data_IF_905724886218
#
_entry.id   IF_905724886218
#
_cell.length_a   1.000
_cell.length_b   1.000
_cell.length_c   1.000
_cell.angle_alpha   90.00
_cell.angle_beta   90.00
_cell.angle_gamma   90.00
#
_symmetry.space_group_name_H-M   'P 1'
#
loop_
_entity.id
_entity.type
_entity.pdbx_description
1 polymer ?
#
# COMPACT_ATOMS: atom_id res chain seq x y z
N UNK A 1 -17.98 -13.08 0.59
CA UNK A 1 -17.26 -12.42 1.99
C UNK A 1 -17.68 -13.45 3.26
N UNK A 2 -16.58 -13.64 3.50
CA UNK A 2 -17.12 -14.73 4.98
C UNK A 2 -17.41 -14.29 5.99
N UNK A 3 -19.17 -14.81 5.69
CA UNK A 3 -19.86 -14.09 7.04
C UNK A 3 -18.97 -14.71 9.03
N UNK A 4 -18.82 -13.73 9.49
CA UNK A 4 -17.59 -14.40 10.74
C UNK A 4 -18.53 -14.14 12.06
N UNK A 5 -19.84 -14.14 12.02
CA UNK A 5 -20.83 -14.47 12.92
C UNK A 5 -21.23 -15.69 13.55
N UNK A 6 -20.66 -15.78 14.73
CA UNK A 6 -20.81 -17.50 15.19
C UNK A 6 -19.90 -18.23 15.02
N UNK A 7 -18.57 -17.61 14.52
CA UNK A 7 -17.29 -18.43 14.18
C UNK A 7 -15.86 -18.24 15.23
N UNK A 8 -15.22 -19.25 15.01
CA UNK A 8 -13.91 -19.31 15.48
C UNK A 8 -12.59 -18.53 14.99
N UNK A 9 -12.69 -17.22 15.05
CA UNK A 9 -11.40 -16.82 14.26
C UNK A 9 -10.37 -16.95 14.85
N UNK A 10 -9.40 -17.20 14.05
CA UNK A 10 -8.00 -17.37 14.46
C UNK A 10 -7.03 -15.79 13.77
N UNK A 11 -7.04 -14.72 14.43
CA UNK A 11 -6.57 -13.46 14.40
C UNK A 11 -4.94 -13.69 13.93
N UNK A 12 -4.37 -13.60 12.49
CA UNK A 12 -3.10 -13.30 12.71
C UNK A 12 -2.76 -12.30 12.28
N UNK A 13 -2.38 -11.24 13.22
CA UNK A 13 -1.74 -9.77 12.57
C UNK A 13 0.23 -9.93 12.54
N UNK A 14 0.67 -9.31 11.37
CA UNK A 14 1.96 -8.82 11.36
C UNK A 14 2.13 -7.73 10.29
N UNK A 15 3.48 -7.29 10.00
CA UNK A 15 3.77 -6.62 8.43
C UNK A 15 3.73 -6.80 7.39
N UNK A 16 3.82 -7.99 7.38
CA UNK A 16 3.79 -8.51 5.98
C UNK A 16 4.86 -8.33 4.99
N UNK A 17 5.95 -7.63 5.37
CA UNK A 17 6.88 -7.09 4.13
C UNK A 17 8.14 -7.73 4.38
N UNK A 18 8.03 -8.40 3.33
CA UNK A 18 7.01 -9.63 2.68
C UNK A 18 6.28 -10.59 3.14
N UNK A 19 5.16 -11.04 2.82
CA UNK A 19 4.58 -12.46 3.45
C UNK A 19 5.72 -13.12 2.78
N UNK A 20 5.26 -14.41 3.78
CA UNK A 20 6.28 -15.60 3.44
C UNK A 20 6.43 -16.61 3.31
N UNK A 21 7.04 -17.67 2.94
CA UNK A 21 6.69 -19.30 3.36
C UNK A 21 6.44 -19.91 4.68
N UNK A 22 6.88 -18.94 5.79
CA UNK A 22 6.68 -19.31 7.27
C UNK A 22 5.26 -18.98 7.81
N UNK A 23 4.75 -17.87 7.20
CA UNK A 23 3.86 -17.17 7.73
C UNK A 23 2.16 -17.70 7.04
N UNK A 24 2.82 -18.56 5.51
CA UNK A 24 1.71 -19.31 5.06
C UNK A 24 1.54 -20.52 5.71
N UNK A 25 2.92 -21.44 5.97
CA UNK A 25 2.94 -22.37 7.08
C UNK A 25 2.38 -21.92 8.42
N UNK A 26 2.36 -21.27 9.14
CA UNK A 26 2.06 -21.41 10.38
C UNK A 26 0.51 -21.40 10.36
N UNK A 27 -0.22 -20.22 9.11
CA UNK A 27 -1.55 -20.39 8.87
C UNK A 27 -2.22 -21.94 8.47
N UNK A 28 -1.76 -22.38 7.71
CA UNK A 28 -1.67 -24.10 7.63
C UNK A 28 -1.89 -24.83 9.15
N UNK A 29 -0.66 -24.53 9.48
CA UNK A 29 -0.41 -25.35 11.07
C UNK A 29 -1.77 -25.19 11.87
N UNK A 30 -1.88 -24.04 11.66
CA UNK A 30 -2.62 -23.40 13.07
C UNK A 30 -4.52 -23.77 12.38
N UNK A 31 -4.74 -23.64 11.04
CA UNK A 31 -5.63 -24.93 10.60
C UNK A 31 -6.29 -25.85 10.70
N UNK A 32 -5.45 -26.72 10.76
CA UNK A 32 -5.17 -28.16 10.69
C UNK A 32 -4.96 -28.97 12.32
N UNK A 33 -4.59 -27.90 13.66
CA UNK A 33 -4.80 -28.31 14.46
C UNK A 33 -4.92 -27.49 15.81
N UNK A 34 -5.87 -26.87 15.30
CA UNK A 34 -6.82 -25.69 16.31
C UNK A 34 -8.57 -25.75 15.59
N UNK A 35 -9.62 -25.44 16.75
CA UNK A 35 -10.75 -25.48 16.13
C UNK A 35 -11.02 -24.40 15.58
N UNK A 36 -10.32 -24.10 14.46
CA UNK A 36 -10.57 -22.54 14.05
C UNK A 36 -11.66 -22.59 12.49
N UNK A 37 -12.80 -22.14 12.20
CA UNK A 37 -13.38 -21.81 11.18
C UNK A 37 -12.14 -21.32 9.92
N UNK A 38 -11.92 -20.23 10.53
CA UNK A 38 -11.23 -19.39 9.46
C UNK A 38 -10.31 -18.57 9.91
N UNK A 39 -9.18 -18.51 9.25
CA UNK A 39 -8.08 -17.38 9.94
C UNK A 39 -8.07 -16.32 9.42
N UNK A 40 -8.04 -15.21 9.88
CA UNK A 40 -8.08 -13.22 9.46
C UNK A 40 -7.23 -13.12 9.73
N UNK A 41 -5.92 -12.63 8.61
CA UNK A 41 -4.76 -12.15 8.06
C UNK A 41 -5.01 -11.05 8.77
N UNK A 42 -4.11 -9.65 9.35
CA UNK A 42 -4.70 -8.74 9.63
C UNK A 42 -2.78 -7.99 9.12
N UNK A 43 -2.43 -7.79 8.36
CA UNK A 43 -1.69 -6.80 8.10
C UNK A 43 -2.28 -5.05 8.55
N UNK A 44 -0.68 -5.48 9.14
CA UNK A 44 -0.58 -3.88 10.31
C UNK A 44 -0.96 -2.12 9.41
N UNK A 45 -1.91 -1.50 10.20
CA UNK A 45 -1.60 -0.08 9.25
C UNK A 45 -0.49 0.52 9.81
N UNK A 46 -0.80 1.16 11.27
CA UNK A 46 0.05 1.66 11.64
C UNK A 46 1.40 0.78 12.15
N UNK A 47 2.84 0.29 12.10
CA UNK A 47 3.70 -0.50 12.74
C UNK A 47 5.09 0.79 13.54
N UNK A 48 4.60 1.19 14.20
CA UNK A 48 5.64 2.16 15.30
C UNK A 48 6.34 1.42 16.07
N UNK A 49 6.58 0.18 16.38
CA UNK A 49 7.50 -0.54 16.77
C UNK A 49 8.60 -1.28 16.01
N UNK A 50 8.53 -0.40 14.65
CA UNK A 50 9.48 -0.89 13.68
C UNK A 50 10.47 0.37 13.73
N UNK A 51 11.67 -0.03 13.69
CA UNK A 51 12.76 0.79 13.49
C UNK A 51 13.39 1.21 11.93
N UNK A 52 12.40 1.55 10.91
CA UNK A 52 12.40 1.58 9.61
C UNK A 52 11.23 1.51 9.20
N UNK A 53 11.45 2.50 7.67
CA UNK A 53 10.01 2.99 6.88
C UNK A 53 9.60 1.70 6.21
N UNK A 54 8.64 0.71 7.08
CA UNK A 54 7.99 -0.33 5.93
C UNK A 54 7.33 0.14 4.67
N UNK A 55 7.12 -1.10 3.56
CA UNK A 55 6.33 -0.36 2.43
C UNK A 55 5.21 -0.21 2.70
N UNK A 56 4.53 0.77 1.83
CA UNK A 56 2.82 1.09 1.51
C UNK A 56 2.47 0.33 1.71
N UNK A 57 1.11 0.32 2.51
CA UNK A 57 0.06 -0.98 3.05
C UNK A 57 -0.66 -1.58 2.10
N UNK A 58 -0.77 -0.83 0.73
CA UNK A 58 -1.21 -1.45 -0.19
C UNK A 58 -0.84 -2.57 -1.02
N UNK A 59 0.65 -2.70 -1.03
CA UNK A 59 1.95 -3.79 -1.20
C UNK A 59 1.77 -4.73 -0.20
N UNK A 60 1.60 -4.57 0.80
CA UNK A 60 1.58 -5.20 2.20
C UNK A 60 0.58 -6.13 2.13
N UNK A 61 -0.46 -5.69 1.90
CA UNK A 61 -2.00 -6.19 1.94
C UNK A 61 -1.74 -7.23 0.57
N UNK A 62 -1.62 -6.49 -0.56
CA UNK A 62 -1.63 -7.56 -1.64
C UNK A 62 -0.80 -8.77 -1.61
N UNK A 63 0.30 -8.52 -1.29
CA UNK A 63 1.55 -9.84 -0.97
C UNK A 63 0.60 -10.33 0.42
N UNK A 64 0.03 -10.05 1.40
CA UNK A 64 -0.54 -10.73 2.12
C UNK A 64 -1.81 -12.04 1.13
N UNK A 65 -2.44 -11.19 0.67
CA UNK A 65 -3.93 -11.66 -0.68
C UNK A 65 -3.30 -12.67 -1.20
N UNK A 66 -1.94 -12.42 -2.25
CA UNK A 66 -1.31 -13.37 -3.14
C UNK A 66 -0.87 -14.20 -2.39
N UNK A 67 -0.23 -14.00 -0.86
CA UNK A 67 0.45 -15.23 -0.26
C UNK A 67 -0.62 -16.06 0.43
N UNK A 68 -1.88 -15.92 0.75
CA UNK A 68 -2.98 -16.80 1.04
C UNK A 68 -3.62 -17.38 -0.01
N UNK A 69 -3.23 -17.00 -1.28
CA UNK A 69 -4.13 -17.82 -2.15
C UNK A 69 -4.51 -18.61 -2.61
N UNK A 70 -5.45 -19.39 -2.62
CA UNK A 70 -5.99 -20.77 -2.89
C UNK A 70 -5.88 -21.47 -1.31
N UNK A 71 -6.10 -20.84 -0.14
CA UNK A 71 -6.32 -21.33 0.92
C UNK A 71 -7.83 -20.81 1.54
N UNK A 72 -8.45 -21.68 1.70
CA UNK A 72 -10.28 -21.84 1.71
C UNK A 72 -10.79 -21.22 2.88
N UNK A 73 -10.12 -20.95 3.78
CA UNK A 73 -10.53 -20.46 5.45
C UNK A 73 -9.35 -19.68 5.57
N UNK A 74 -9.08 -18.85 4.73
CA UNK A 74 -8.35 -17.72 5.33
C UNK A 74 -8.98 -16.57 4.44
N UNK A 75 -9.06 -14.77 5.05
CA UNK A 75 -8.93 -13.96 4.70
C UNK A 75 -8.14 -13.00 5.19
N UNK A 76 -7.61 -12.19 3.87
CA UNK A 76 -7.15 -10.81 4.19
C UNK A 76 -8.20 -9.51 4.60
N UNK A 77 -7.81 -8.94 5.81
CA UNK A 77 -8.11 -7.87 6.15
C UNK A 77 -7.50 -6.55 6.42
N UNK A 78 -8.16 -5.62 5.75
CA UNK A 78 -8.08 -3.75 5.98
C UNK A 78 -8.66 -3.36 6.85
N UNK A 79 -9.10 -4.06 8.10
CA UNK A 79 -9.52 -2.92 9.03
C UNK A 79 -8.12 -1.74 9.87
N UNK A 80 -7.38 -2.65 10.38
CA UNK A 80 -6.13 -1.58 10.51
C UNK A 80 -5.33 -0.60 10.06
N UNK A 81 -5.34 -0.72 8.67
CA UNK A 81 -4.91 -0.53 7.55
C UNK A 81 -5.89 0.89 7.57
N UNK A 82 -7.43 0.87 7.61
CA UNK A 82 -8.26 1.64 7.28
C UNK A 82 -8.79 2.66 8.85
N UNK A 83 -8.29 1.97 9.72
CA UNK A 83 -8.40 2.59 10.76
C UNK A 83 -7.34 3.58 11.43
N UNK A 84 -7.69 5.17 11.82
CA UNK A 84 -6.66 6.30 11.99
C UNK A 84 -5.80 5.56 13.17
N UNK A 85 -4.62 5.78 13.17
CA UNK A 85 -3.91 5.65 14.48
C UNK A 85 -3.28 4.05 15.37
N UNK A 86 -3.07 4.51 16.18
CA UNK A 86 -1.65 3.23 16.42
C UNK A 86 -3.10 2.07 16.83
N UNK A 87 -2.69 1.11 15.72
CA UNK A 87 -3.49 -0.24 16.22
C UNK A 87 -2.59 -1.28 17.17
N UNK A 88 -3.50 -1.35 18.54
CA UNK A 88 -3.78 -1.80 19.27
C UNK A 88 -3.91 -3.64 18.91
N UNK A 89 -3.41 -4.30 19.60
CA UNK A 89 -4.78 -6.02 19.51
C UNK A 89 -6.19 -5.50 20.16
N UNK A 90 -5.55 -5.41 21.47
CA UNK A 90 -7.07 -5.00 22.27
C UNK A 90 -8.10 -4.39 21.64
N UNK A 91 -7.52 -3.53 20.53
CA UNK A 91 -8.90 -2.38 20.30
C UNK A 91 -9.40 -3.21 19.00
N UNK A 92 -8.03 -3.70 18.21
CA UNK A 92 -8.49 -4.79 17.21
C UNK A 92 -9.63 -5.49 17.34
N UNK A 93 -9.23 -6.42 18.39
CA UNK A 93 -10.74 -7.41 19.21
C UNK A 93 -11.96 -6.99 19.52
N UNK A 94 -12.02 -5.75 20.19
CA UNK A 94 -13.04 -5.42 20.46
C UNK A 94 -13.55 -4.88 19.01
N UNK A 95 -12.98 -4.57 18.04
CA UNK A 95 -13.88 -3.74 16.85
C UNK A 95 -14.25 -4.91 15.99
N UNK A 96 -13.25 -6.26 16.06
CA UNK A 96 -13.51 -7.49 15.75
C UNK A 96 -14.84 -7.82 16.11
N UNK A 97 -15.34 -7.95 17.30
CA UNK A 97 -16.32 -8.27 18.55
C UNK A 97 -17.97 -7.54 18.01
N UNK A 98 -17.32 -6.52 18.02
CA UNK A 98 -18.51 -5.24 17.51
C UNK A 98 -19.15 -5.46 16.47
N UNK A 99 -18.35 -5.35 15.05
CA UNK A 99 -18.78 -5.66 13.97
C UNK A 99 -19.31 -6.91 13.22
N UNK A 100 -18.55 -8.15 14.07
CA UNK A 100 -18.77 -9.37 13.28
C UNK A 100 -19.58 -10.35 14.01
N UNK A 101 -19.52 -10.08 15.76
CA UNK A 101 -20.19 -11.15 16.84
C UNK A 101 -19.41 -12.37 16.66
N UNK A 102 -18.16 -12.76 16.33
CA UNK A 102 -17.60 -14.01 16.53
C UNK A 102 -17.77 -14.55 17.65
N UNK A 103 -17.95 -15.95 17.80
CA UNK A 103 -17.87 -16.83 18.90
C UNK A 103 -16.84 -16.76 19.49
N UNK A 104 -15.58 -16.97 19.00
CA UNK A 104 -14.07 -17.09 19.67
C UNK A 104 -13.13 -16.59 19.08
N UNK A 105 -12.24 -15.41 19.53
CA UNK A 105 -11.14 -15.26 18.89
C UNK A 105 -10.12 -15.66 19.86
N UNK A 106 -9.23 -16.57 18.76
CA UNK A 106 -7.52 -16.77 18.89
C UNK A 106 -6.62 -16.22 18.21
N UNK A 107 -5.60 -15.46 18.51
CA UNK A 107 -4.53 -14.39 18.68
C UNK A 107 -3.38 -15.30 18.24
N UNK A 108 -3.13 -15.73 17.33
CA UNK A 108 -1.84 -16.61 16.57
C UNK A 108 -0.68 -15.79 16.37
N UNK A 109 0.11 -16.31 16.95
CA UNK A 109 1.11 -15.49 17.51
C UNK A 109 3.07 -16.72 17.36
N UNK A 110 3.90 -15.38 17.26
CA UNK A 110 5.31 -16.49 17.05
C UNK A 110 5.70 -16.81 18.89
N UNK A 111 6.52 -17.73 19.00
CA UNK A 111 6.94 -17.83 20.52
C UNK A 111 7.81 -16.61 21.26
N UNK A 112 8.62 -15.53 20.54
CA UNK A 112 9.00 -14.52 20.67
C UNK A 112 7.41 -13.27 20.77
N UNK A 113 6.54 -13.47 20.57
CA UNK A 113 5.57 -12.60 20.95
C UNK A 113 5.14 -13.18 22.25
N UNK A 114 5.00 -14.54 23.26
CA UNK A 114 4.66 -14.96 24.07
C UNK A 114 5.95 -14.39 24.78
N UNK A 115 7.26 -14.39 24.63
CA UNK A 115 8.13 -13.64 25.32
C UNK A 115 8.14 -12.05 26.04
N UNK A 116 7.55 -11.58 25.14
CA UNK A 116 7.40 -10.13 25.22
C UNK A 116 5.93 -9.67 25.52
N UNK A 117 4.69 -10.34 25.34
CA UNK A 117 3.55 -10.17 25.79
C UNK A 117 3.06 -9.37 26.69
N UNK A 118 3.69 -8.85 28.20
CA UNK A 118 3.50 -8.66 29.46
C UNK A 118 3.66 -7.21 28.51
N UNK A 119 4.08 -6.38 27.47
CA UNK A 119 4.37 -5.33 27.03
C UNK A 119 3.43 -4.85 26.21
N UNK A 120 2.09 -5.45 26.31
CA UNK A 120 1.12 -5.10 25.22
C UNK A 120 -0.10 -4.35 25.97
N UNK A 121 -0.53 -3.38 25.35
CA UNK A 121 -1.24 -2.53 25.86
C UNK A 121 -2.65 -3.13 25.87
N UNK A 122 -2.72 -2.55 27.04
CA UNK A 122 -3.94 -3.30 28.28
C UNK A 122 -4.13 -4.79 28.16
N UNK A 123 -2.82 -5.55 28.01
CA UNK A 123 -2.68 -7.37 27.97
C UNK A 123 -3.65 -8.07 28.91
N UNK A 124 -4.27 -7.11 30.47
CA UNK A 124 -4.80 -8.18 31.41
C UNK A 124 -6.15 -8.00 30.90
N UNK A 125 -6.45 -7.36 29.95
CA UNK A 125 -8.08 -7.28 29.74
C UNK A 125 -8.52 -8.01 28.46
N UNK A 126 -7.05 -7.71 27.47
CA UNK A 126 -7.21 -8.35 26.09
C UNK A 126 -6.76 -9.83 26.32
N UNK A 127 -6.51 -10.26 27.13
CA UNK A 127 -6.74 -12.04 27.70
C UNK A 127 -7.70 -12.47 28.25
N UNK A 128 -8.77 -11.77 28.59
CA UNK A 128 -9.92 -12.25 29.11
C UNK A 128 -11.01 -12.00 27.95
N UNK A 129 -10.89 -11.28 26.76
CA UNK A 129 -11.27 -11.32 25.34
C UNK A 129 -10.43 -12.24 24.62
N UNK A 130 -9.81 -13.19 24.47
CA UNK A 130 -9.11 -13.77 23.61
C UNK A 130 -8.35 -15.41 23.92
N UNK A 131 -8.44 -16.28 23.55
CA UNK A 131 -7.25 -17.14 23.44
C UNK A 131 -5.98 -16.88 22.57
N UNK A 132 -5.02 -17.49 23.15
CA UNK A 132 -3.62 -17.20 22.59
C UNK A 132 -3.23 -18.10 21.91
N UNK A 133 -3.25 -18.57 20.68
CA UNK A 133 -2.28 -19.56 20.17
C UNK A 133 -0.77 -19.19 20.00
N UNK A 134 -0.07 -20.06 20.17
CA UNK A 134 1.17 -19.62 20.22
C UNK A 134 2.35 -20.96 19.28
N UNK A 135 3.13 -20.44 18.31
CA UNK A 135 3.31 -21.83 17.21
C UNK A 135 4.79 -21.86 17.80
N UNK A 136 5.28 -22.82 17.85
CA UNK A 136 6.56 -23.61 17.99
C UNK A 136 7.06 -24.43 16.35
N UNK A 137 8.41 -23.32 16.82
CA UNK A 137 9.31 -23.06 15.45
C UNK A 137 10.21 -24.26 15.22
N UNK A 138 10.23 -25.44 16.02
CA UNK A 138 10.91 -26.77 16.38
C UNK A 138 12.34 -25.95 17.20
N UNK A 139 12.49 -24.88 17.14
CA UNK A 139 13.87 -25.09 17.90
C UNK A 139 13.95 -23.75 19.12
N UNK A 140 12.90 -23.81 19.76
CA UNK A 140 12.54 -23.00 20.52
C UNK A 140 12.70 -23.76 21.92
N UNK A 141 13.19 -23.08 22.93
CA UNK A 141 13.00 -24.00 24.17
C UNK A 141 12.21 -24.02 24.35
N UNK A 142 11.38 -25.42 24.61
CA UNK A 142 10.32 -25.62 25.25
C UNK A 142 9.76 -25.28 26.88
N UNK A 143 10.98 -25.29 27.27
CA UNK A 143 10.25 -25.61 28.87
C UNK A 143 10.65 -24.29 29.29
N UNK A 144 11.19 -23.04 28.42
CA UNK A 144 11.16 -21.79 28.40
C UNK A 144 9.65 -21.13 28.33
N UNK A 145 9.47 -21.79 27.08
CA UNK A 145 7.38 -21.10 26.63
C UNK A 145 6.76 -21.72 27.19
N UNK A 146 6.95 -23.29 27.92
CA UNK A 146 6.08 -23.30 29.00
C UNK A 146 5.81 -23.10 30.11
N UNK A 147 6.47 -22.34 30.94
CA UNK A 147 7.42 -21.59 32.09
C UNK A 147 6.78 -20.10 31.59
N UNK A 148 6.60 -19.33 31.08
CA UNK A 148 6.12 -17.96 30.26
C UNK A 148 4.91 -18.54 29.80
N UNK A 149 4.60 -19.35 30.03
CA UNK A 149 2.77 -19.84 29.13
C UNK A 149 2.09 -19.59 30.89
N UNK A 150 2.51 -20.53 31.49
CA UNK A 150 1.85 -20.98 33.12
C UNK A 150 1.97 -19.41 33.84
N UNK A 151 3.04 -18.50 33.52
CA UNK A 151 3.24 -17.40 34.58
C UNK A 151 2.15 -16.19 33.66
N UNK A 152 1.91 -16.48 32.30
CA UNK A 152 1.28 -15.16 32.05
C UNK A 152 -0.36 -15.66 32.15
N UNK A 153 -0.32 -17.33 32.00
CA UNK A 153 -1.51 -17.34 32.71
C UNK A 153 -2.35 -17.80 34.19
N UNK A 154 -1.75 -17.40 34.69
CA UNK A 154 -1.85 -17.07 36.03
C UNK A 154 -1.84 -15.92 36.45
N UNK A 155 -1.32 -14.84 36.14
CA UNK A 155 -1.14 -13.49 36.06
C UNK A 155 -2.23 -12.92 35.32
N UNK A 156 -3.00 -13.45 34.12
CA UNK A 156 -3.72 -12.66 33.30
C UNK A 156 -5.50 -13.18 33.09
N UNK A 157 -4.97 -14.50 33.98
CA UNK A 157 -6.45 -15.53 33.27
C UNK A 157 -6.09 -15.99 32.21
N UNK A 158 -5.25 -15.99 31.03
CA UNK A 158 -4.74 -16.29 29.42
C UNK A 158 -5.33 -17.83 29.07
N UNK A 159 -5.86 -18.06 28.33
CA UNK A 159 -6.26 -19.45 27.46
C UNK A 159 -5.22 -19.45 26.84
N UNK A 160 -3.78 -19.74 26.97
CA UNK A 160 -2.89 -20.55 26.05
C UNK A 160 -2.80 -21.64 25.88
N UNK A 161 -2.51 -21.87 24.31
CA UNK A 161 -2.68 -23.31 23.61
C UNK A 161 -0.98 -23.27 22.49
N UNK A 162 -0.87 -23.93 22.64
CA UNK A 162 0.54 -24.47 21.50
C UNK A 162 0.42 -25.45 20.29
N UNK A 163 0.98 -24.86 19.51
CA UNK A 163 0.75 -26.07 18.19
C UNK A 163 2.06 -25.68 17.53
N UNK A 164 2.32 -26.61 16.63
CA UNK A 164 3.67 -26.66 16.43
C UNK A 164 3.63 -26.54 14.14
N UNK A 165 4.60 -26.02 13.83
CA UNK A 165 4.99 -25.89 12.62
C UNK A 165 6.13 -26.73 12.21
N UNK A 166 6.63 -26.95 10.74
CA UNK A 166 7.77 -27.43 10.08
C UNK A 166 8.98 -26.09 10.55
N UNK A 167 9.79 -27.03 10.95
CA UNK A 167 11.37 -25.92 11.74
C UNK A 167 11.60 -25.26 10.53
N UNK A 168 11.63 -23.80 10.69
CA UNK A 168 11.50 -22.37 9.68
C UNK A 168 12.46 -21.16 10.43
N UNK A 169 13.56 -20.60 9.90
CA UNK A 169 14.57 -19.89 10.43
C UNK A 169 14.45 -18.00 9.74
N UNK A 170 12.91 -18.56 8.81
CA UNK A 170 12.51 -17.68 7.14
C UNK A 170 12.19 -16.20 7.62
N UNK A 171 12.87 -15.27 8.01
CA UNK A 171 12.32 -13.92 8.17
C UNK A 171 12.35 -13.30 7.21
N UNK A 172 10.92 -11.83 7.06
CA UNK A 172 10.75 -10.77 6.12
C UNK A 172 12.12 -10.15 5.39
N UNK A 173 12.97 -10.12 6.61
CA UNK A 173 14.12 -9.21 6.42
C UNK A 173 15.38 -9.74 5.66
N UNK A 174 15.07 -11.30 5.84
CA UNK A 174 16.00 -11.85 5.09
C UNK A 174 15.36 -11.58 3.57
N UNK A 175 14.18 -12.26 3.21
CA UNK A 175 13.87 -11.50 1.73
C UNK A 175 14.38 -10.10 1.30
N UNK A 176 14.16 -9.40 2.13
CA UNK A 176 14.58 -8.14 1.81
C UNK A 176 16.31 -7.64 0.90
N UNK A 177 16.85 -8.13 2.28
CA UNK A 177 18.36 -8.53 1.82
C UNK A 177 18.82 -9.23 0.53
N UNK A 178 17.67 -10.55 0.24
CA UNK A 178 18.10 -11.42 -0.84
C UNK A 178 18.02 -10.79 -1.79
N UNK A 179 16.24 -9.83 -1.73
CA UNK A 179 16.11 -8.93 -3.32
C UNK A 179 17.21 -7.88 -3.66
N UNK A 180 17.65 -7.12 -2.54
CA UNK A 180 18.23 -6.05 -2.30
C UNK A 180 19.34 -6.04 -3.34
N UNK A 181 19.90 -7.50 -2.82
CA UNK A 181 21.59 -7.91 -3.36
C UNK A 181 21.43 -8.77 -4.54
N UNK A 182 19.79 -8.94 -5.40
CA UNK A 182 19.59 -9.18 -6.20
C UNK A 182 19.43 -10.86 -6.66
N UNK A 183 19.28 -11.18 -5.43
CA UNK A 183 18.95 -12.93 -5.56
C UNK A 183 17.66 -13.19 -5.42
N UNK A 184 17.60 -14.53 -5.94
CA UNK A 184 16.08 -15.47 -5.89
C UNK A 184 15.51 -15.25 -5.04
N UNK A 185 14.06 -14.89 -4.62
CA UNK A 185 12.92 -15.30 -3.87
C UNK A 185 12.30 -16.03 -3.47
N UNK A 186 12.65 -16.90 -5.10
CA UNK A 186 12.00 -18.57 -5.23
C UNK A 186 12.30 -19.56 -3.99
N UNK A 187 10.85 -20.13 -4.02
CA UNK A 187 11.11 -20.81 -3.02
C UNK A 187 11.21 -20.13 -1.48
N UNK A 188 11.21 -19.09 -1.01
CA UNK A 188 10.85 -18.40 0.37
C UNK A 188 10.09 -17.52 0.54
N UNK A 189 8.79 -17.22 -0.36
CA UNK A 189 7.52 -16.57 -0.40
C UNK A 189 6.72 -17.70 -1.44
N UNK A 190 5.19 -17.51 -1.61
CA UNK A 190 5.35 -18.47 -2.84
C UNK A 190 5.16 -17.19 -3.97
N UNK A 191 5.20 -18.07 -4.84
CA UNK A 191 5.79 -17.71 -6.42
C UNK A 191 5.06 -16.09 -6.62
N UNK A 192 3.66 -16.14 -6.58
CA UNK A 192 2.91 -15.10 -6.75
C UNK A 192 3.50 -13.99 -5.86
N UNK A 193 3.92 -13.93 -4.72
CA UNK A 193 4.50 -12.84 -3.90
C UNK A 193 5.85 -12.67 -4.45
N UNK A 194 6.92 -13.33 -4.77
CA UNK A 194 8.26 -12.85 -5.28
C UNK A 194 8.02 -12.15 -6.36
N UNK A 195 6.99 -12.60 -7.67
CA UNK A 195 6.76 -11.83 -9.21
C UNK A 195 6.24 -10.24 -8.64
N UNK A 196 5.26 -10.40 -7.43
CA UNK A 196 4.66 -9.36 -7.32
C UNK A 196 6.01 -8.09 -6.44
N UNK A 197 6.98 -8.93 -6.07
CA UNK A 197 8.01 -7.90 -5.50
C UNK A 197 8.91 -7.59 -6.49
N UNK A 198 9.09 -8.47 -7.08
CA UNK A 198 10.05 -8.07 -8.42
C UNK A 198 9.46 -7.00 -9.44
N UNK A 199 8.30 -7.06 -10.11
CA UNK A 199 7.34 -6.35 -11.18
C UNK A 199 7.59 -4.66 -10.43
N UNK A 200 7.18 -4.98 -9.08
CA UNK A 200 6.80 -3.83 -8.48
C UNK A 200 8.41 -3.02 -8.10
N UNK A 201 9.40 -3.69 -8.13
CA UNK A 201 10.73 -3.52 -7.31
C UNK A 201 10.78 -2.83 -6.16
N UNK A 202 10.05 -3.35 -5.08
CA UNK A 202 9.74 -3.10 -3.85
C UNK A 202 11.07 -3.60 -3.29
N UNK A 203 11.85 -2.65 -2.04
CA UNK A 203 12.76 -2.82 -1.11
C UNK A 203 13.68 -2.00 -1.78
N UNK A 204 14.25 -1.77 -3.29
CA UNK A 204 15.11 -1.20 -3.58
C UNK A 204 14.93 0.38 -3.44
N UNK A 205 14.28 0.87 -3.17
CA UNK A 205 13.81 2.41 -3.07
C UNK A 205 14.11 2.40 -1.33
N UNK A 206 14.16 1.63 -0.55
CA UNK A 206 13.93 1.74 1.10
C UNK A 206 14.73 2.97 1.48
N UNK A 207 16.01 3.82 0.72
CA UNK A 207 16.79 4.80 1.42
C UNK A 207 15.75 5.95 1.15
N UNK A 208 15.28 5.61 0.09
CA UNK A 208 14.54 6.93 -0.41
C UNK A 208 13.27 7.49 0.59
N UNK A 209 12.61 6.51 1.35
CA UNK A 209 11.55 6.38 2.69
C UNK A 209 12.59 6.99 3.70
N UNK A 210 13.49 6.22 3.70
CA UNK A 210 13.85 6.69 5.36
C UNK A 210 14.78 7.92 5.62
N UNK A 211 14.22 8.72 4.15
CA UNK A 211 14.72 10.21 4.08
C UNK A 211 13.57 11.11 4.52
N UNK A 212 12.37 10.43 4.63
CA UNK A 212 11.36 11.42 5.61
C UNK A 212 10.86 11.10 7.03
N UNK A 213 11.10 11.92 7.50
CA UNK A 213 11.27 12.32 9.10
C UNK A 213 9.74 11.09 9.87
N UNK A 214 9.76 11.22 10.89
CA UNK A 214 8.90 10.22 11.72
C UNK A 214 7.17 11.03 11.28
N UNK A 215 7.13 12.38 11.72
CA UNK A 215 5.91 13.01 12.07
C UNK A 215 5.44 13.23 10.14
N UNK A 216 6.44 13.11 8.89
CA UNK A 216 5.73 13.00 8.01
C UNK A 216 5.51 11.51 7.36
N UNK A 217 6.52 10.99 8.30
CA UNK A 217 5.98 9.31 7.94
C UNK A 217 4.61 8.69 8.43
N UNK A 218 4.36 9.04 9.19
CA UNK A 218 2.91 8.93 10.21
C UNK A 218 1.87 9.65 9.39
N UNK A 219 1.75 10.82 9.06
CA UNK A 219 0.80 11.97 8.71
C UNK A 219 0.85 10.84 7.27
N UNK A 220 2.17 10.22 6.47
CA UNK A 220 1.67 9.72 5.00
C UNK A 220 0.95 8.11 5.24
N UNK A 221 1.03 7.72 6.16
CA UNK A 221 0.37 6.39 6.64
C UNK A 221 -0.86 6.59 7.16
N UNK A 222 -1.36 7.45 7.55
CA UNK A 222 -2.73 8.19 7.87
C UNK A 222 -3.73 8.35 6.91
N UNK A 223 -2.85 9.00 5.53
CA UNK A 223 -3.30 9.57 4.43
C UNK A 223 -3.40 8.28 3.37
N UNK A 224 -2.27 7.07 3.46
CA UNK A 224 -2.68 5.81 2.86
C UNK A 224 -4.17 5.75 3.26
N UNK A 225 -4.28 5.10 4.56
CA UNK A 225 -5.58 4.63 4.94
C UNK A 225 -7.14 5.27 4.80
N UNK A 226 -6.51 6.71 5.35
CA UNK A 226 -7.66 7.39 5.00
C UNK A 226 -7.70 7.23 3.03
N UNK A 227 -7.19 7.18 1.93
CA UNK A 227 -7.56 7.01 0.96
C UNK A 227 -8.18 5.57 0.20
N UNK A 228 -7.86 4.79 0.95
CA UNK A 228 -8.27 3.32 0.79
C UNK A 228 -9.95 2.99 0.91
N UNK A 229 -10.59 4.38 1.40
CA UNK A 229 -12.10 4.21 1.78
C UNK A 229 -12.84 4.88 0.27
N UNK A 230 -11.98 5.61 -0.76
CA UNK A 230 -12.58 5.89 -1.84
C UNK A 230 -12.19 5.07 -3.11
N UNK A 231 -10.92 4.11 -3.22
CA UNK A 231 -10.62 3.77 -4.28
C UNK A 231 -10.30 1.74 -3.89
N UNK A 232 -10.88 1.49 -5.39
CA UNK A 232 -10.85 -0.37 -5.44
C UNK A 232 -9.10 -0.25 -4.77
N UNK A 233 -9.41 -1.90 -4.96
CA UNK A 233 -8.02 -2.76 -4.77
C UNK A 233 -6.63 -2.53 -5.60
N UNK A 234 -7.24 -2.94 -6.86
CA UNK A 234 -5.97 -2.54 -7.77
C UNK A 234 -5.68 -0.95 -7.94
N UNK A 235 -5.91 -0.01 -8.18
CA UNK A 235 -6.02 1.06 -7.64
C UNK A 235 -5.28 1.32 -6.72
N UNK A 236 -5.19 1.16 -5.37
CA UNK A 236 -5.02 1.03 -4.16
C UNK A 236 -3.21 0.98 -4.65
N UNK A 237 -2.54 -0.90 -4.86
CA UNK A 237 -1.55 -0.79 -5.38
C UNK A 237 -1.37 -0.19 -6.42
N UNK A 238 -1.65 0.45 -7.65
CA UNK A 238 -1.30 1.42 -8.52
C UNK A 238 -1.16 2.76 -8.09
N UNK A 239 -1.76 3.31 -6.89
CA UNK A 239 -1.13 4.51 -6.05
C UNK A 239 -0.05 4.17 -5.56
N UNK A 240 0.05 3.34 -4.94
CA UNK A 240 1.59 2.85 -4.38
C UNK A 240 2.64 2.67 -5.38
N UNK A 241 2.65 2.46 -6.27
CA UNK A 241 2.97 1.84 -6.97
C UNK A 241 3.89 3.48 -7.77
N UNK A 242 2.47 3.88 -8.28
CA UNK A 242 3.13 5.51 -8.41
C UNK A 242 3.68 6.83 -7.49
N UNK A 243 3.54 6.39 -6.20
CA UNK A 243 3.52 7.03 -5.01
C UNK A 243 5.13 6.51 -4.77
N UNK A 244 5.95 5.37 -4.71
CA UNK A 244 7.12 4.90 -4.81
C UNK A 244 8.00 5.50 -5.30
N UNK A 245 7.70 5.65 -7.31
CA UNK A 245 8.18 5.72 -8.81
C UNK A 245 8.84 7.61 -8.28
N UNK A 246 7.35 8.19 -7.37
CA UNK A 246 7.14 9.49 -7.41
C UNK A 246 8.36 10.49 -6.55
N UNK A 247 8.05 9.29 -5.05
CA UNK A 247 9.14 9.44 -4.33
C UNK A 247 10.96 9.31 -4.90
N UNK A 248 10.90 8.33 -5.80
CA UNK A 248 12.26 8.39 -6.53
C UNK A 248 12.45 9.53 -6.78
N UNK A 249 11.86 9.86 -8.05
CA UNK A 249 12.12 11.08 -9.12
C UNK A 249 12.25 12.41 -8.17
N UNK A 250 11.01 12.54 -6.74
CA UNK A 250 11.48 13.86 -6.14
C UNK A 250 13.26 13.79 -5.32
N UNK A 251 13.52 12.57 -5.23
CA UNK A 251 15.01 12.36 -4.77
C UNK A 251 16.14 13.14 -5.82
N UNK A 252 16.25 12.20 -6.47
CA UNK A 252 16.98 12.83 -7.83
C UNK A 252 16.49 14.34 -8.63
N UNK A 253 15.51 14.84 -8.34
CA UNK A 253 15.04 16.37 -9.01
C UNK A 253 15.11 17.38 -7.59
N UNK A 254 15.87 16.41 -6.37
CA UNK A 254 15.51 17.72 -5.42
C UNK A 254 14.20 18.43 -5.39
N UNK A 255 12.95 18.02 -4.86
CA UNK A 255 11.39 17.99 -4.82
C UNK A 255 11.44 16.59 -3.24
N UNK A 256 10.63 17.74 -2.80
CA UNK A 256 9.89 17.56 -1.52
C UNK A 256 9.56 15.80 -1.58
N UNK A 257 10.37 15.26 -1.05
CA UNK A 257 9.81 13.23 -0.95
C UNK A 257 8.50 13.13 -0.76
N UNK A 258 8.43 13.61 0.59
CA UNK A 258 6.73 13.63 1.42
C UNK A 258 5.88 13.88 -0.08
N UNK A 259 6.07 14.99 -0.08
CA UNK A 259 5.09 15.75 -1.20
C UNK A 259 4.85 14.86 -2.45
N UNK A 260 5.49 14.24 -3.06
CA UNK A 260 5.44 13.68 -3.96
C UNK A 260 4.79 12.18 -3.64
N UNK A 261 5.06 11.64 -2.87
CA UNK A 261 4.71 10.24 -2.62
C UNK A 261 3.01 10.36 -1.95
N UNK A 262 2.71 11.93 -1.23
CA UNK A 262 1.29 11.97 -0.88
C UNK A 262 0.31 12.17 -2.51
N UNK A 263 1.34 13.05 -3.23
CA UNK A 263 0.31 13.21 -4.55
C UNK A 263 0.44 11.72 -5.38
N UNK A 264 1.20 11.22 -5.48
CA UNK A 264 1.38 9.65 -5.91
C UNK A 264 0.05 8.69 -4.98
N UNK A 265 -0.01 8.79 -3.77
CA UNK A 265 -0.86 7.70 -3.25
C UNK A 265 -2.43 8.64 -3.48
N UNK A 266 -2.50 9.82 -3.88
CA UNK A 266 -3.70 10.72 -3.87
C UNK A 266 -4.09 11.22 -5.70
N UNK A 267 -3.60 10.90 -6.74
CA UNK A 267 -3.77 11.30 -7.66
C UNK A 267 -5.19 10.92 -8.36
N UNK A 268 -5.09 9.67 -8.34
CA UNK A 268 -6.36 8.68 -8.84
C UNK A 268 -7.41 8.75 -7.53
N UNK A 269 -7.69 9.35 -6.56
CA UNK A 269 -8.77 8.91 -5.39
C UNK A 269 -10.45 9.53 -5.89
N UNK A 270 -10.53 10.17 -6.84
CA UNK A 270 -11.63 10.34 -7.18
C UNK A 270 -12.09 9.59 -8.26
N UNK A 271 -11.40 8.57 -9.06
CA UNK A 271 -11.56 7.84 -10.34
C UNK A 271 -12.67 7.06 -10.13
N UNK A 272 -13.46 6.59 -8.84
CA UNK A 272 -14.11 5.55 -8.70
C UNK A 272 -15.34 6.70 -8.23
N UNK A 273 -15.83 7.70 -8.18
CA UNK A 273 -16.69 8.76 -7.18
C UNK A 273 -17.57 8.40 -8.60
N UNK A 274 -18.77 8.91 -8.18
CA UNK A 274 -19.99 9.11 -9.51
C UNK A 274 -19.62 10.19 -10.43
N UNK A 275 -19.80 9.42 -11.31
CA UNK A 275 -19.14 10.57 -12.44
C UNK A 275 -19.80 11.78 -12.39
N UNK A 276 -21.10 12.24 -11.79
CA UNK A 276 -21.80 13.74 -11.89
C UNK A 276 -21.02 13.98 -10.42
N UNK A 277 -20.86 13.75 -9.19
CA UNK A 277 -19.63 13.69 -8.34
C UNK A 277 -18.22 14.27 -9.27
N UNK A 278 -17.89 13.75 -10.14
CA UNK A 278 -16.48 14.01 -10.40
C UNK A 278 -16.58 15.31 -11.19
N UNK A 279 -17.75 15.25 -12.00
CA UNK A 279 -18.53 16.88 -12.92
C UNK A 279 -18.52 17.87 -11.85
N UNK A 280 -19.08 18.22 -11.11
CA UNK A 280 -19.16 19.09 -9.91
C UNK A 280 -17.48 19.36 -9.60
N UNK A 281 -17.02 18.40 -8.67
CA UNK A 281 -15.62 19.04 -8.24
C UNK A 281 -15.21 19.55 -9.41
N UNK A 282 -14.78 18.67 -10.20
CA UNK A 282 -13.98 19.23 -11.17
C UNK A 282 -14.47 20.70 -11.84
N UNK A 283 -15.64 20.73 -12.00
CA UNK A 283 -15.37 22.44 -12.24
C UNK A 283 -15.38 23.17 -10.88
N UNK A 284 -15.82 23.18 -9.68
CA UNK A 284 -15.32 23.54 -9.16
C UNK A 284 -13.94 24.60 -8.63
N UNK A 285 -12.86 23.04 -9.20
CA UNK A 285 -11.31 23.02 -9.07
C UNK A 285 -11.45 24.30 -10.10
N UNK A 286 -11.18 23.85 -10.97
CA UNK A 286 -11.13 24.51 -12.29
C UNK A 286 -11.65 25.83 -12.14
N UNK A 287 -12.73 26.21 -12.27
CA UNK A 287 -13.14 27.79 -11.84
C UNK A 287 -13.22 28.41 -13.32
N UNK A 288 -13.21 27.53 -14.34
CA UNK A 288 -12.85 27.94 -16.23
C UNK A 288 -14.05 27.16 -17.07
N UNK A 289 -15.11 27.42 -17.52
CA UNK A 289 -15.61 26.26 -17.90
C UNK A 289 -15.04 26.20 -19.50
N UNK A 290 -14.45 26.94 -20.04
CA UNK A 290 -13.85 26.49 -21.00
C UNK A 290 -12.88 25.43 -21.39
N UNK A 291 -12.09 25.49 -20.02
CA UNK A 291 -10.69 24.78 -19.86
C UNK A 291 -11.70 23.48 -19.13
N UNK A 292 -12.93 23.28 -18.76
CA UNK A 292 -13.65 22.11 -18.39
C UNK A 292 -14.15 21.67 -19.33
N UNK A 293 -14.95 21.95 -20.44
CA UNK A 293 -15.41 21.65 -21.90
C UNK A 293 -14.08 20.88 -22.44
N UNK A 294 -13.55 20.97 -21.89
CA UNK A 294 -12.25 20.17 -23.05
C UNK A 294 -11.71 19.12 -22.24
N UNK A 295 -12.20 18.65 -21.21
CA UNK A 295 -12.05 17.32 -20.21
C UNK A 295 -12.80 16.32 -20.69
N UNK A 296 -12.83 15.44 -21.22
CA UNK A 296 -13.43 13.82 -21.40
C UNK A 296 -13.47 13.39 -19.86
N UNK A 297 -14.94 12.68 -19.62
CA UNK A 297 -15.12 11.80 -18.71
C UNK A 297 -14.04 11.23 -17.85
N UNK A 298 -13.01 10.89 -18.68
CA UNK A 298 -12.18 10.13 -18.24
C UNK A 298 -10.57 10.73 -17.54
N UNK A 299 -10.82 11.98 -17.65
CA UNK A 299 -10.22 12.69 -17.76
C UNK A 299 -10.48 13.67 -15.81
N UNK A 300 -11.68 14.38 -15.96
CA UNK A 300 -12.40 14.32 -14.52
C UNK A 300 -11.51 13.93 -13.56
N UNK A 301 -11.42 12.83 -13.40
CA UNK A 301 -11.00 12.65 -11.67
C UNK A 301 -9.62 13.55 -11.24
N UNK A 302 -8.50 13.41 -12.03
CA UNK A 302 -7.71 14.85 -11.70
C UNK A 302 -8.07 15.72 -10.99
N UNK A 303 -8.65 16.20 -11.57
CA UNK A 303 -9.60 17.78 -10.88
C UNK A 303 -10.17 17.69 -10.14
N UNK A 304 -11.54 16.55 -9.91
CA UNK A 304 -11.94 16.49 -8.82
C UNK A 304 -11.30 15.92 -7.61
N UNK A 305 -10.13 15.17 -7.55
CA UNK A 305 -9.25 14.75 -6.78
C UNK A 305 -8.66 15.79 -5.98
N UNK A 306 -8.41 16.49 -6.62
CA UNK A 306 -7.89 18.15 -6.05
C UNK A 306 -8.51 19.13 -5.56
N UNK A 307 -10.07 19.07 -5.76
CA UNK A 307 -11.19 19.72 -4.89
C UNK A 307 -11.36 18.89 -3.64
N UNK A 308 -11.83 17.61 -3.81
CA UNK A 308 -12.16 16.76 -2.84
C UNK A 308 -10.61 16.99 -1.53
N UNK A 309 -9.54 16.55 -2.13
CA UNK A 309 -8.37 16.60 -1.21
C UNK A 309 -8.30 18.27 -0.57
N UNK A 310 -8.42 19.48 -1.43
CA UNK A 310 -8.55 20.69 -0.95
C UNK A 310 -10.02 21.21 0.27
N UNK A 311 -11.25 20.14 0.31
CA UNK A 311 -11.77 20.38 1.04
C UNK A 311 -12.26 19.51 1.97
N UNK A 312 -11.18 18.37 2.28
CA UNK A 312 -11.21 17.26 3.43
C UNK A 312 -9.68 17.26 3.89
N UNK A 313 -8.42 17.99 3.65
CA UNK A 313 -6.98 17.39 4.10
C UNK A 313 -6.63 19.04 4.71
N UNK A 314 -7.41 20.24 4.75
CA UNK A 314 -6.96 21.44 5.21
C UNK A 314 -6.04 22.33 4.54
N UNK A 315 -6.66 22.79 3.17
CA UNK A 315 -6.24 23.03 2.58
C UNK A 315 -4.41 23.41 1.59
N UNK A 316 -4.08 22.04 1.41
CA UNK A 316 -2.88 22.02 0.56
C UNK A 316 -2.45 22.85 -0.20
N UNK A 317 -0.94 23.24 -0.48
CA UNK A 317 -0.79 24.40 -1.37
C UNK A 317 -0.60 24.30 -3.22
N UNK A 318 -1.42 25.19 -3.58
CA UNK A 318 -1.44 25.13 -4.83
C UNK A 318 -0.69 24.30 -5.64
N UNK A 319 0.43 24.14 -5.62
CA UNK A 319 1.59 23.30 -6.61
C UNK A 319 0.90 21.64 -5.79
N UNK A 320 0.58 20.99 -5.42
CA UNK A 320 0.74 19.81 -4.93
C UNK A 320 -1.13 19.75 -5.51
N UNK A 321 -2.18 20.45 -5.21
CA UNK A 321 -3.67 20.24 -5.95
C UNK A 321 -3.05 20.34 -7.30
N UNK A 322 -1.91 21.17 -8.21
CA UNK A 322 -2.32 21.15 -9.28
C UNK A 322 -1.24 20.46 -9.98
N UNK A 323 -0.79 19.87 -9.31
CA UNK A 323 -0.02 18.20 -9.70
C UNK A 323 -0.83 16.91 -10.19
N UNK A 324 -2.18 16.67 -8.84
CA UNK A 324 -2.98 15.56 -8.98
C UNK A 324 -3.74 16.25 -9.98
N UNK A 325 -4.25 17.55 -10.12
CA UNK A 325 -5.77 18.11 -11.35
C UNK A 325 -4.83 17.44 -12.61
N UNK A 326 -3.99 17.80 -12.59
CA UNK A 326 -2.98 17.66 -14.10
C UNK A 326 -2.24 16.66 -14.41
N UNK A 327 -2.18 15.74 -13.57
CA UNK A 327 -1.45 14.30 -13.58
C UNK A 327 -1.58 13.62 -14.50
N UNK A 328 -3.02 13.41 -15.32
CA UNK A 328 -3.05 12.63 -16.21
C UNK A 328 -3.13 13.16 -17.99
N UNK A 329 -3.71 14.34 -17.94
CA UNK A 329 -3.24 15.49 -18.61
C UNK A 329 -1.84 16.32 -19.44
N UNK A 330 -1.50 16.12 -18.75
CA UNK A 330 -0.17 17.31 -18.26
C UNK A 330 -0.84 18.58 -18.69
N UNK A 331 0.30 19.50 -19.02
CA UNK A 331 -0.43 20.83 -18.84
C UNK A 331 0.88 21.75 -19.12
N UNK A 332 0.74 22.97 -20.12
CA UNK A 332 2.29 23.66 -20.32
C UNK A 332 2.55 24.40 -18.51
N UNK A 333 3.29 24.53 -18.45
CA UNK A 333 4.33 24.78 -17.22
C UNK A 333 3.77 24.61 -16.35
N UNK A 334 3.89 23.03 -15.89
CA UNK A 334 3.87 22.39 -14.68
C UNK A 334 5.12 22.40 -14.15
N UNK A 335 5.30 22.50 -12.63
CA UNK A 335 5.98 22.23 -11.86
C UNK A 335 7.23 20.79 -11.89
N UNK A 336 8.34 21.18 -11.50
CA UNK A 336 9.05 19.83 -11.45
C UNK A 336 8.08 18.63 -10.41
N UNK A 337 7.50 19.04 -9.18
CA UNK A 337 6.35 17.75 -8.68
C UNK A 337 5.63 17.52 -9.73
N UNK A 338 4.34 18.24 -10.32
CA UNK A 338 3.63 17.86 -11.57
C UNK A 338 3.84 16.90 -12.43
N UNK A 339 5.50 17.58 -13.40
CA UNK A 339 6.03 16.54 -14.06
C UNK A 339 6.29 15.18 -13.57
N UNK A 340 6.86 15.23 -12.07
CA UNK A 340 7.63 13.70 -11.77
C UNK A 340 5.87 13.30 -11.68
N UNK A 341 4.94 13.81 -10.94
CA UNK A 341 3.30 12.82 -10.79
C UNK A 341 2.47 12.43 -12.25
N UNK A 342 2.89 13.03 -13.11
CA UNK A 342 2.55 12.68 -14.79
C UNK A 342 3.44 11.47 -15.45
N UNK A 343 4.48 11.65 -15.19
CA UNK A 343 5.58 10.68 -15.46
C UNK A 343 5.24 9.47 -14.57
N UNK A 344 5.46 9.60 -13.26
CA UNK A 344 5.27 8.27 -12.36
C UNK A 344 3.81 7.59 -12.89
N UNK A 345 2.83 8.53 -12.78
CA UNK A 345 1.28 7.43 -13.25
C UNK A 345 1.54 6.50 -14.76
N UNK A 346 1.87 6.86 -15.41
CA UNK A 346 2.38 6.69 -16.90
C UNK A 346 3.90 5.45 -17.34
N UNK A 347 4.83 5.88 -16.28
CA UNK A 347 5.71 5.03 -16.43
C UNK A 347 5.85 3.95 -15.07
N UNK A 348 5.37 3.98 -13.78
CA UNK A 348 5.28 3.26 -12.24
C UNK A 348 5.66 1.95 -13.03
N UNK A 349 5.92 1.25 -11.83
CA UNK A 349 6.43 -0.72 -11.95
C UNK A 349 5.55 -1.42 -12.70
N UNK A 350 4.05 -0.98 -12.87
CA UNK A 350 3.07 -1.85 -12.76
C UNK A 350 2.98 -1.42 -13.80
N UNK A 351 3.62 -0.70 -14.75
CA UNK A 351 3.11 -0.06 -16.40
C UNK A 351 3.98 -0.94 -17.27
N UNK A 352 2.72 -1.38 -18.81
CA UNK A 352 3.70 -1.98 -19.73
C UNK A 352 3.37 -0.93 -20.80
N UNK A 353 4.17 -0.39 -21.65
CA UNK A 353 4.41 0.67 -22.64
C UNK A 353 5.55 0.39 -23.82
N UNK A 354 5.48 0.44 -24.91
CA UNK A 354 6.61 0.21 -25.62
C UNK A 354 7.99 0.61 -25.50
N UNK A 355 7.90 1.71 -25.59
CA UNK A 355 9.81 2.78 -25.00
C UNK A 355 9.05 3.04 -23.54
N UNK A 356 9.61 2.06 -22.49
CA UNK A 356 8.89 2.42 -21.18
C UNK A 356 10.52 2.61 -20.36
N UNK A 357 11.40 2.29 -20.75
CA UNK A 357 12.72 2.03 -20.96
C UNK A 357 13.65 3.13 -21.09
N UNK A 358 13.17 3.70 -22.38
CA UNK A 358 13.55 4.61 -22.34
C UNK A 358 13.21 6.08 -21.66
N UNK A 359 11.76 6.34 -21.91
CA UNK A 359 11.34 7.04 -20.77
C UNK A 359 11.99 7.47 -19.18
N UNK A 360 11.85 6.02 -18.69
CA UNK A 360 12.85 6.17 -17.57
C UNK A 360 13.76 6.58 -17.40
N UNK A 361 14.83 5.72 -18.44
CA UNK A 361 16.08 5.97 -18.13
C UNK A 361 16.29 7.80 -18.62
N UNK A 362 15.25 8.91 -19.32
CA UNK A 362 15.45 10.26 -19.42
C UNK A 362 14.95 10.59 -18.00
N UNK A 363 13.85 10.31 -17.47
CA UNK A 363 13.31 10.61 -16.08
C UNK A 363 14.40 10.16 -15.30
N UNK A 364 15.34 9.12 -15.07
CA UNK A 364 16.00 9.09 -13.66
C UNK A 364 17.51 9.97 -14.32
N UNK A 365 17.78 10.71 -15.80
CA UNK A 365 18.87 10.90 -15.80
C UNK A 365 18.81 12.68 -15.89
N UNK A 366 18.11 13.14 -15.32
CA UNK A 366 17.75 14.51 -14.86
C UNK A 366 17.46 15.86 -16.56
N UNK A 367 16.79 14.81 -17.01
CA UNK A 367 16.25 15.35 -18.10
C UNK A 367 14.36 15.22 -18.66
N UNK A 368 13.94 15.74 -17.29
CA UNK A 368 12.69 15.62 -17.04
C UNK A 368 11.66 15.92 -18.15
N UNK A 369 12.02 17.31 -19.28
CA UNK A 369 11.39 18.07 -20.14
C UNK A 369 11.51 16.56 -21.13
N UNK A 370 12.70 16.31 -21.86
CA UNK A 370 12.61 15.39 -22.05
C UNK A 370 11.61 13.81 -22.41
N UNK A 371 11.67 13.69 -21.37
CA UNK A 371 10.87 12.37 -20.68
C UNK A 371 9.62 12.98 -20.86
N UNK A 372 9.09 14.03 -20.78
CA UNK A 372 7.73 14.19 -20.77
C UNK A 372 7.57 14.61 -22.42
N UNK A 373 8.07 14.77 -23.13
CA UNK A 373 8.18 14.99 -24.45
C UNK A 373 7.50 13.65 -24.57
N UNK A 374 8.80 12.47 -24.82
CA UNK A 374 8.81 10.99 -25.02
C UNK A 374 7.52 10.50 -24.51
N UNK A 375 7.37 10.40 -23.12
CA UNK A 375 6.08 9.66 -22.69
C UNK A 375 4.52 10.74 -23.68
N UNK A 376 4.69 12.02 -23.47
CA UNK A 376 3.53 12.54 -24.52
C UNK A 376 3.09 11.58 -25.92
N UNK A 377 4.58 11.65 -26.58
CA UNK A 377 4.76 10.90 -28.09
C UNK A 377 4.10 9.60 -28.19
N UNK A 378 4.26 8.72 -27.06
CA UNK A 378 3.68 7.57 -26.65
C UNK A 378 1.93 7.55 -26.46
N UNK A 379 1.88 8.31 -25.93
CA UNK A 379 0.04 8.45 -25.51
C UNK A 379 -0.75 8.81 -26.63
N UNK A 380 -0.10 10.14 -27.85
CA UNK A 380 -0.63 9.97 -28.67
C UNK A 380 -0.68 8.94 -29.64
N UNK A 381 0.63 8.45 -29.44
CA UNK A 381 0.24 7.38 -30.66
C UNK A 381 -0.26 5.95 -30.57
N UNK A 382 -0.79 5.94 -29.11
CA UNK A 382 -1.60 4.92 -28.41
C UNK A 382 -3.37 5.65 -28.99
N UNK A 383 -3.59 7.06 -28.59
CA UNK A 383 -4.41 7.84 -28.80
C UNK A 383 -4.98 7.51 -30.19
N UNK A 384 -4.34 7.53 -31.41
CA UNK A 384 -4.50 7.51 -32.71
C UNK A 384 -4.63 6.13 -33.31
N UNK A 385 -4.31 4.98 -32.47
CA UNK A 385 -5.05 3.66 -32.71
C UNK A 385 -5.32 3.12 -32.00
N UNK A 386 -6.51 4.05 -31.15
CA UNK A 386 -8.00 3.81 -30.59
C UNK A 386 -8.79 4.69 -31.08
N UNK A 387 -8.32 6.17 -32.43
CA UNK A 387 -9.09 6.86 -33.44
C UNK A 387 -9.62 7.86 -31.99
N UNK A 388 -9.14 8.05 -30.66
CA UNK A 388 -9.17 9.02 -29.71
C UNK A 388 -8.48 10.16 -30.25
N UNK A 389 -9.42 11.74 -30.17
CA UNK A 389 -8.17 12.92 -30.11
C UNK A 389 -7.84 13.28 -29.12
N UNK A 390 -6.59 13.93 -28.99
CA UNK A 390 -5.88 14.37 -28.07
C UNK A 390 -6.35 15.46 -27.69
N UNK A 391 -6.79 15.28 -26.29
CA UNK A 391 -6.74 16.73 -25.21
C UNK A 391 -5.62 17.74 -25.56
N UNK A 392 -6.37 19.16 -25.50
CA UNK A 392 -5.75 20.21 -25.57
C UNK A 392 -4.78 20.71 -24.99
N UNK A 393 -4.79 20.16 -23.11
CA UNK A 393 -3.81 20.42 -22.63
C UNK A 393 -2.38 19.38 -22.51
N UNK A 394 -2.61 18.44 -22.83
CA UNK A 394 -2.36 17.32 -23.44
C UNK A 394 -0.63 17.94 -24.42
N UNK A 395 -1.68 18.53 -25.94
CA UNK A 395 -0.80 18.97 -26.99
C UNK A 395 -0.29 20.38 -26.59
N UNK A 396 -0.53 21.50 -25.41
CA UNK A 396 0.42 22.65 -25.34
C UNK A 396 1.36 21.79 -24.36
N UNK A 397 1.40 20.66 -23.69
CA UNK A 397 2.18 20.11 -22.84
C UNK A 397 3.17 19.38 -23.43
N UNK A 398 3.25 18.82 -24.94
CA UNK A 398 3.99 18.35 -25.82
C UNK A 398 4.63 20.03 -26.38
N UNK A 399 3.83 20.32 -26.93
CA UNK A 399 4.71 22.22 -27.82
C UNK A 399 5.18 22.38 -26.54
N UNK A 400 5.55 22.51 -25.30
CA UNK A 400 5.99 23.31 -24.81
C UNK A 400 7.45 22.48 -24.09
N UNK A 401 6.93 21.11 -24.17
CA UNK A 401 8.43 20.44 -23.68
C UNK A 401 8.89 19.80 -24.67
N UNK A 402 8.72 19.66 -25.60
CA UNK A 402 9.26 20.06 -27.27
C UNK A 402 10.35 20.95 -27.64
N UNK A 403 10.25 22.73 -26.77
CA UNK A 403 10.64 23.46 -27.10
C UNK A 403 10.41 24.15 -28.35
N UNK A 404 8.88 23.83 -28.38
CA UNK A 404 8.05 24.39 -29.71
C UNK A 404 7.82 23.65 -30.72
N UNK A 405 8.39 22.31 -31.18
CA UNK A 405 7.91 21.24 -32.21
C UNK A 405 6.62 21.70 -31.98
N UNK A 406 5.89 21.92 -33.43
CA UNK A 406 4.85 21.44 -33.94
C UNK A 406 4.83 19.60 -33.74
N UNK A 407 3.57 19.01 -33.44
CA UNK A 407 3.38 17.56 -34.18
C UNK A 407 2.87 17.56 -35.13
N UNK A 408 3.53 17.07 -35.99
CA UNK A 408 2.96 16.62 -37.54
C UNK A 408 1.66 15.29 -37.55
N UNK A 409 0.46 15.19 -37.29
CA UNK A 409 -0.75 14.52 -36.56
C UNK A 409 -0.84 14.18 -37.78
#
# INVERSE_FOLDING_TARGET
MIDFEGKHIGLYGGTFDPFHNAHRQLIVSALEQLPLDVVLVMPLGQAPHKNRRISLAAHRFEMARLGVDGLSRVVVSDDEIRTPGVDYTYETVLRLKERHFPAEITVLAGSDVLLSIDSWYRVNDLMGEISLAVVRRGDDDIKILESKAKETAARYGAKIVFFDMPPSTLASSDLRRIHENRGELRGKCPDAVASFIERHRLYLLSPVYSMVDDDDWERLVALEGWSWRFITQERRVHSASVAQYAGKLAYLYDVDIWKAIAAGLLHDMAKEFPLEEQRELAREYLNDETLFMTLSDDLLHGPAAAEFISKTCGKPDMEFLDAIAFHSTGRCGMSVLGQILFLADKIAFDRVFRRLDAIRSLAESGKLDDAMKLCLEEIFTALERSGVEANSLSLDAYRTYAGGATVEM
#
